data_IF_373351382372
#
_entry.id   IF_373351382372
#
_cell.length_a   1.000
_cell.length_b   1.000
_cell.length_c   1.000
_cell.angle_alpha   90.00
_cell.angle_beta   90.00
_cell.angle_gamma   90.00
#
_symmetry.space_group_name_H-M   'P 1'
#
loop_
_entity.id
_entity.type
_entity.pdbx_description
1 polymer ?
#
# COMPACT_ATOMS: atom_id res chain seq x y z
N UNK A 1 14.10 -10.23 23.47
CA UNK A 1 13.13 -9.82 22.11
C UNK A 1 12.13 -9.36 22.00
N UNK A 2 10.87 -8.88 22.14
CA UNK A 2 9.36 -8.60 22.38
C UNK A 2 9.27 -9.03 20.83
N UNK A 3 7.68 -9.79 21.55
CA UNK A 3 6.97 -10.51 20.37
C UNK A 3 6.41 -9.19 19.46
N UNK A 4 6.27 -9.25 18.05
CA UNK A 4 5.36 -9.02 17.17
C UNK A 4 4.05 -9.45 16.98
N UNK A 5 3.18 -8.44 16.83
CA UNK A 5 2.16 -8.71 16.42
C UNK A 5 1.36 -8.43 15.67
N UNK A 6 0.12 -8.59 14.67
CA UNK A 6 -0.48 -8.34 14.02
C UNK A 6 -2.03 -8.03 14.63
N UNK A 7 -3.03 -6.50 14.60
CA UNK A 7 -3.64 -6.29 14.76
C UNK A 7 -4.78 -6.13 14.06
N UNK A 8 -6.05 -7.12 13.55
CA UNK A 8 -6.69 -6.78 13.02
C UNK A 8 -8.85 -7.34 13.16
N UNK A 9 -9.44 -6.84 12.38
CA UNK A 9 -10.99 -6.84 12.67
C UNK A 9 -10.91 -7.94 11.54
N UNK A 10 -12.48 -8.47 11.72
CA UNK A 10 -13.11 -9.30 10.87
C UNK A 10 -14.25 -8.60 10.37
N UNK A 11 -14.87 -8.67 9.15
CA UNK A 11 -15.38 -8.41 8.62
C UNK A 11 -16.92 -8.57 8.74
N UNK A 12 -17.70 -7.67 8.54
CA UNK A 12 -19.63 -8.39 9.50
C UNK A 12 -20.00 -8.79 8.04
N UNK A 13 -19.59 -8.83 7.14
CA UNK A 13 -20.28 -10.10 6.03
C UNK A 13 -18.84 -10.97 5.67
N UNK A 14 -20.05 -12.00 5.11
CA UNK A 14 -19.07 -13.24 4.72
C UNK A 14 -18.45 -13.43 3.43
N UNK A 15 -17.31 -13.23 3.08
CA UNK A 15 -16.70 -13.87 1.25
C UNK A 15 -17.17 -15.24 1.06
N UNK A 16 -18.31 -14.58 -0.06
CA UNK A 16 -18.95 -16.13 -0.66
C UNK A 16 -18.01 -16.24 -2.29
N UNK A 17 -17.65 -17.01 -2.54
CA UNK A 17 -17.27 -16.87 -3.90
C UNK A 17 -18.66 -17.24 -5.03
N UNK A 18 -17.97 -15.96 -6.00
CA UNK A 18 -19.77 -15.94 -6.90
C UNK A 18 -19.86 -17.00 -7.64
N UNK A 19 -18.67 -17.90 -7.96
CA UNK A 19 -18.98 -19.07 -8.91
C UNK A 19 -18.96 -20.38 -8.43
N UNK A 20 -18.95 -20.83 -7.55
CA UNK A 20 -19.27 -21.93 -6.58
C UNK A 20 -20.36 -21.56 -5.57
N UNK A 21 -21.05 -20.58 -5.11
CA UNK A 21 -21.20 -20.30 -3.81
C UNK A 21 -21.16 -20.81 -2.49
N UNK A 22 -20.00 -20.91 -2.30
CA UNK A 22 -19.55 -21.90 -1.10
C UNK A 22 -18.61 -20.14 -0.11
N UNK A 23 -19.09 -20.85 1.13
CA UNK A 23 -18.02 -19.66 1.71
C UNK A 23 -16.92 -19.81 1.61
N UNK A 24 -16.31 -18.60 1.93
CA UNK A 24 -14.29 -18.19 1.74
C UNK A 24 -14.50 -17.73 3.34
N UNK A 25 -15.90 -17.88 4.42
CA UNK A 25 -15.66 -16.83 5.86
C UNK A 25 -15.70 -15.62 5.48
N UNK A 26 -14.40 -15.18 6.90
CA UNK A 26 -14.76 -13.45 6.95
C UNK A 26 -13.13 -13.37 6.66
N UNK A 27 -13.22 -11.66 6.26
CA UNK A 27 -11.57 -11.13 5.65
C UNK A 27 -10.90 -10.53 6.96
N UNK A 28 -10.18 -10.75 7.07
CA UNK A 28 -9.19 -10.30 8.08
C UNK A 28 -8.82 -8.38 7.39
N UNK A 29 -9.34 -7.91 8.16
CA UNK A 29 -9.23 -6.65 7.84
C UNK A 29 -7.92 -5.57 8.55
N UNK A 30 -6.55 -5.98 8.14
CA UNK A 30 -5.68 -5.75 9.15
C UNK A 30 -5.70 -3.86 9.55
N UNK A 31 -4.91 -3.82 11.00
CA UNK A 31 -5.31 -2.58 11.09
C UNK A 31 -3.74 -1.80 11.38
N UNK A 32 -3.39 -2.73 11.27
CA UNK A 32 -1.00 -2.43 11.54
C UNK A 32 -0.44 -3.74 12.27
N UNK A 33 0.62 -3.46 12.40
CA UNK A 33 1.53 -4.29 13.52
C UNK A 33 1.85 -3.53 14.95
N UNK A 34 2.10 -4.20 15.55
CA UNK A 34 3.10 -3.59 16.78
C UNK A 34 3.69 -4.68 17.55
N UNK A 35 4.65 -3.81 18.81
CA UNK A 35 5.45 -5.16 19.52
C UNK A 35 4.54 -5.12 21.01
N UNK A 36 4.78 -6.24 21.48
CA UNK A 36 4.53 -6.35 22.95
C UNK A 36 5.36 -5.90 23.78
N UNK A 37 5.24 -4.91 24.82
CA UNK A 37 6.26 -3.87 25.25
C UNK A 37 5.75 -4.38 27.37
N UNK A 38 4.59 -4.78 27.70
CA UNK A 38 3.97 -5.53 28.73
C UNK A 38 3.00 -6.42 28.77
N UNK A 39 3.53 -8.06 29.36
CA UNK A 39 2.44 -9.03 29.40
C UNK A 39 2.17 -8.86 30.87
N UNK A 40 0.71 -8.85 31.46
CA UNK A 40 0.34 -9.12 32.44
C UNK A 40 -0.87 -10.18 32.67
N UNK A 41 -0.88 -10.66 33.43
CA UNK A 41 -2.04 -12.22 33.39
C UNK A 41 -3.22 -12.38 32.58
N UNK A 42 -3.98 -11.55 32.25
CA UNK A 42 -4.99 -11.29 30.99
C UNK A 42 -5.06 -10.14 29.98
N UNK A 43 -4.05 -9.51 30.15
CA UNK A 43 -3.90 -8.01 29.13
C UNK A 43 -2.01 -8.14 28.58
N UNK A 44 -2.28 -7.61 27.71
CA UNK A 44 -0.41 -7.08 27.37
C UNK A 44 -1.05 -5.77 26.93
N UNK A 45 0.22 -4.79 26.85
CA UNK A 45 0.07 -3.52 25.87
C UNK A 45 0.87 -3.71 24.89
N UNK A 46 0.71 -3.12 23.63
CA UNK A 46 1.27 -3.00 22.54
C UNK A 46 1.42 -1.64 21.83
N UNK A 47 2.94 -1.41 21.50
CA UNK A 47 3.09 -0.60 21.13
C UNK A 47 3.62 -0.39 19.26
N UNK A 48 2.92 0.59 18.72
CA UNK A 48 3.48 0.81 17.77
C UNK A 48 4.99 0.84 17.06
N UNK A 49 5.22 -0.22 16.65
CA UNK A 49 7.06 -0.29 16.30
C UNK A 49 7.16 0.47 14.99
N UNK A 50 6.55 0.58 14.22
CA UNK A 50 6.74 1.61 13.06
C UNK A 50 6.45 2.71 12.91
N UNK A 51 6.96 3.32 12.08
CA UNK A 51 6.52 4.96 11.40
C UNK A 51 6.17 4.57 10.28
N UNK A 52 4.85 5.30 9.08
CA UNK A 52 4.68 5.38 8.40
C UNK A 52 5.93 5.97 7.35
N UNK A 53 6.87 5.31 6.54
CA UNK A 53 7.94 6.01 5.77
C UNK A 53 7.61 6.52 4.72
N UNK A 54 6.66 7.25 4.78
CA UNK A 54 5.98 7.43 3.26
C UNK A 54 5.08 9.08 3.61
N UNK A 55 5.77 9.79 2.77
CA UNK A 55 5.26 11.19 2.66
C UNK A 55 3.96 10.99 1.80
N UNK A 56 2.43 11.18 2.68
CA UNK A 56 1.41 11.24 2.15
C UNK A 56 0.92 12.23 1.12
N UNK A 57 1.60 13.05 1.21
CA UNK A 57 1.08 14.58 1.04
C UNK A 57 2.02 14.28 -1.06
N UNK A 58 3.16 13.95 -0.62
CA UNK A 58 3.97 13.40 -1.97
C UNK A 58 2.98 11.96 -2.87
N UNK A 59 2.70 11.50 -2.01
CA UNK A 59 1.66 10.20 -2.53
C UNK A 59 0.53 10.68 -3.05
N UNK A 60 -0.22 11.77 -2.25
CA UNK A 60 -1.51 12.21 -3.71
C UNK A 60 -1.15 12.83 -4.52
N UNK A 61 -0.26 13.87 -4.73
CA UNK A 61 0.71 14.49 -5.79
C UNK A 61 0.73 13.61 -6.65
N UNK A 62 1.80 12.37 -6.55
CA UNK A 62 1.98 11.80 -7.94
C UNK A 62 0.56 10.41 -8.17
N UNK A 63 -0.28 10.26 -7.28
CA UNK A 63 -1.07 9.75 -7.42
C UNK A 63 -2.34 10.69 -8.67
N UNK A 64 -2.14 12.12 -7.98
CA UNK A 64 -3.45 12.81 -8.52
C UNK A 64 -2.84 13.35 -10.38
N UNK A 65 -1.40 13.30 -10.12
CA UNK A 65 -0.86 13.56 -11.77
C UNK A 65 -0.91 12.60 -12.65
N UNK A 66 -0.61 10.99 -12.07
CA UNK A 66 -0.80 9.92 -12.74
C UNK A 66 -3.01 9.35 -13.10
N UNK A 67 -3.34 9.82 -12.45
CA UNK A 67 -5.00 9.86 -12.78
C UNK A 67 -5.37 10.70 -13.71
N UNK A 68 -4.66 12.01 -13.56
CA UNK A 68 -4.99 13.42 -14.67
C UNK A 68 -4.40 12.81 -16.48
N UNK A 69 -3.49 11.98 -16.15
CA UNK A 69 -2.83 10.94 -17.42
C UNK A 69 -3.26 9.69 -18.11
N UNK A 70 -4.54 9.39 -18.71
CA UNK A 70 -5.40 8.57 -18.79
C UNK A 70 -4.80 7.90 -20.32
N UNK A 71 -5.20 7.15 -20.65
CA UNK A 71 -4.20 5.79 -21.27
C UNK A 71 -3.52 6.14 -22.80
N UNK A 72 -1.98 5.41 -22.94
CA UNK A 72 -0.94 5.49 -24.21
C UNK A 72 -2.13 4.99 -25.05
N UNK A 73 -1.87 5.56 -26.14
CA UNK A 73 -2.34 4.99 -27.93
C UNK A 73 -0.73 3.94 -27.64
N UNK A 74 -1.13 2.95 -28.04
CA UNK A 74 -0.53 1.54 -28.55
C UNK A 74 0.20 2.13 -29.50
N UNK A 75 0.55 2.59 -30.50
CA UNK A 75 1.22 3.35 -31.45
C UNK A 75 2.34 4.36 -30.87
N UNK A 76 2.56 4.52 -29.32
CA UNK A 76 3.58 4.85 -28.61
C UNK A 76 5.00 4.31 -28.53
N UNK A 77 4.61 2.56 -28.51
CA UNK A 77 5.50 1.92 -27.54
C UNK A 77 6.65 1.56 -28.80
N UNK A 78 6.18 2.03 -30.33
CA UNK A 78 7.64 1.85 -31.63
C UNK A 78 7.65 2.96 -31.44
N UNK A 79 8.04 4.17 -31.49
CA UNK A 79 8.07 5.81 -31.95
C UNK A 79 9.45 5.86 -31.31
N UNK A 80 9.87 5.62 -31.85
CA UNK A 80 11.71 6.32 -32.13
C UNK A 80 11.59 7.57 -32.40
N UNK A 81 11.84 8.72 -31.44
CA UNK A 81 11.69 10.28 -31.84
C UNK A 81 13.24 10.63 -32.77
N UNK A 82 13.30 11.68 -33.46
CA UNK A 82 14.36 11.91 -33.93
C UNK A 82 15.13 12.88 -33.04
N UNK A 83 16.76 12.53 -33.49
CA UNK A 83 17.88 13.65 -32.64
C UNK A 83 17.59 15.09 -33.01
N UNK A 84 15.95 15.55 -32.73
CA UNK A 84 15.87 17.24 -32.78
C UNK A 84 15.87 17.63 -31.00
N UNK A 85 16.01 18.81 -31.22
CA UNK A 85 15.78 19.89 -29.57
C UNK A 85 14.21 18.72 -29.65
N UNK A 86 12.77 19.22 -30.35
CA UNK A 86 11.33 18.54 -30.10
C UNK A 86 11.86 16.62 -29.24
N UNK A 87 12.84 16.24 -30.28
CA UNK A 87 12.63 14.40 -29.76
C UNK A 87 13.38 14.48 -28.51
N UNK A 88 14.71 15.61 -28.11
CA UNK A 88 15.07 15.27 -27.07
C UNK A 88 13.91 15.96 -25.81
N UNK A 89 13.38 16.73 -26.07
CA UNK A 89 12.28 16.69 -25.09
C UNK A 89 11.42 15.65 -24.98
N UNK A 90 10.77 15.22 -25.70
CA UNK A 90 10.09 14.29 -25.95
C UNK A 90 10.30 13.13 -24.82
N UNK A 91 11.76 12.86 -25.42
CA UNK A 91 12.77 11.73 -24.36
C UNK A 91 13.12 11.82 -23.20
N UNK A 92 13.11 13.11 -22.82
CA UNK A 92 13.37 13.71 -21.50
C UNK A 92 11.78 13.63 -20.54
N UNK A 93 10.69 14.04 -21.21
CA UNK A 93 9.46 13.95 -20.73
C UNK A 93 8.85 12.20 -20.52
N UNK A 94 9.24 11.51 -21.64
CA UNK A 94 9.06 10.49 -21.16
C UNK A 94 10.15 9.54 -19.85
N UNK A 95 11.61 9.65 -19.93
CA UNK A 95 12.18 9.36 -18.61
C UNK A 95 11.80 9.70 -17.33
N UNK A 96 11.43 11.16 -17.09
CA UNK A 96 10.78 12.03 -16.05
C UNK A 96 9.65 11.25 -16.04
N UNK A 97 8.32 10.35 -16.62
CA UNK A 97 7.32 9.50 -16.17
C UNK A 97 7.94 8.50 -15.73
N UNK A 98 9.01 7.60 -16.93
CA UNK A 98 9.24 6.48 -16.14
C UNK A 98 9.99 6.35 -14.41
N UNK A 99 10.46 7.66 -14.29
CA UNK A 99 11.12 7.93 -13.09
C UNK A 99 9.93 8.35 -11.86
N UNK A 100 8.92 8.90 -12.63
CA UNK A 100 7.91 9.26 -11.65
C UNK A 100 6.99 7.34 -11.47
N UNK A 101 7.10 6.86 -12.22
CA UNK A 101 6.25 5.59 -12.42
C UNK A 101 6.47 4.44 -11.08
N UNK A 102 8.32 4.55 -11.32
CA UNK A 102 9.10 3.96 -10.10
C UNK A 102 9.05 4.03 -8.97
N UNK A 103 8.82 5.69 -8.47
CA UNK A 103 8.90 6.41 -7.71
C UNK A 103 7.40 5.75 -6.78
N UNK A 104 6.27 6.39 -7.77
CA UNK A 104 4.97 5.80 -6.86
C UNK A 104 5.08 4.28 -6.66
N UNK A 105 5.31 3.40 -7.82
CA UNK A 105 5.49 2.09 -7.05
C UNK A 105 6.25 2.06 -5.92
N UNK A 106 7.10 2.53 -5.71
CA UNK A 106 8.69 1.83 -4.76
C UNK A 106 7.52 2.62 -3.39
N UNK A 107 6.65 3.54 -3.47
CA UNK A 107 5.75 4.41 -2.20
C UNK A 107 4.87 3.23 -2.16
N UNK A 108 3.82 2.48 -2.77
CA UNK A 108 2.97 1.83 -2.91
C UNK A 108 3.62 0.50 -2.41
N UNK A 109 4.43 -0.23 -2.65
CA UNK A 109 5.17 -1.13 -1.83
C UNK A 109 5.51 -0.96 -0.80
N UNK A 110 6.26 0.15 -0.34
CA UNK A 110 6.54 0.88 1.40
C UNK A 110 5.04 0.65 2.10
N UNK A 111 3.66 1.38 1.77
CA UNK A 111 2.81 1.09 2.36
C UNK A 111 2.55 -0.16 2.23
N UNK A 112 2.37 -1.24 1.33
CA UNK A 112 2.16 -2.83 1.90
C UNK A 112 3.09 -2.98 3.17
N UNK A 113 4.39 -2.90 3.08
CA UNK A 113 5.17 -3.03 4.35
C UNK A 113 4.82 -2.58 5.58
N UNK A 114 3.61 -3.14 6.09
CA UNK A 114 3.50 -3.76 7.54
C UNK A 114 3.35 -2.53 8.60
N UNK A 115 2.24 -1.80 7.69
CA UNK A 115 1.74 -0.38 8.42
C UNK A 115 1.98 -0.14 10.17
N UNK A 116 2.68 0.75 10.74
CA UNK A 116 2.07 1.14 12.00
C UNK A 116 0.26 0.65 12.43
N UNK A 117 -0.08 0.93 13.64
CA UNK A 117 -1.27 0.74 14.01
C UNK A 117 -1.79 2.45 13.90
N UNK A 118 -2.80 2.72 13.52
CA UNK A 118 -2.88 3.67 14.08
C UNK A 118 -4.16 4.45 14.94
N UNK A 119 -5.24 3.20 14.67
CA UNK A 119 -6.71 3.31 15.30
C UNK A 119 -7.16 2.07 15.61
N UNK A 120 -6.59 1.24 16.62
CA UNK A 120 -7.12 -0.04 16.58
C UNK A 120 -8.57 0.04 17.51
N UNK A 121 -9.46 -0.56 17.16
CA UNK A 121 -10.95 -0.39 18.07
C UNK A 121 -10.94 -1.72 18.95
N UNK A 122 -12.14 -1.26 19.92
CA UNK A 122 -12.33 -2.24 21.06
C UNK A 122 -12.98 -3.67 20.28
N UNK A 123 -12.70 -4.64 20.34
CA UNK A 123 -12.88 -6.06 19.49
C UNK A 123 -12.00 -6.25 18.60
N UNK A 124 -11.05 -5.39 18.31
CA UNK A 124 -9.74 -6.16 17.25
C UNK A 124 -9.26 -6.95 18.06
N UNK A 125 -8.95 -8.04 17.35
CA UNK A 125 -8.34 -9.08 17.68
C UNK A 125 -6.82 -8.83 17.41
N UNK A 126 -5.74 -9.97 17.86
CA UNK A 126 -4.21 -9.83 17.28
C UNK A 126 -3.67 -11.33 17.69
N UNK A 127 -2.64 -11.29 16.59
CA UNK A 127 -2.39 -12.85 16.42
C UNK A 127 -0.61 -12.45 15.98
N UNK A 128 -0.10 -13.39 16.85
CA UNK A 128 1.67 -13.35 16.54
C UNK A 128 2.36 -13.69 15.15
N UNK A 129 3.01 -12.48 15.00
CA UNK A 129 3.44 -12.72 13.28
C UNK A 129 5.30 -12.72 12.69
#
# INVERSE_FOLDING_TARGET
MGRRVLIYGISEEEIIDPNTGESLGFLELVRGTGRIILVQDKISIIESDKKPDIDLNKLYYLIREYHLLQPRDLSELSYIPPLTPSGIEYLAKKELQSTRERELKSMIDKLGKRLPFENPQVGDLVKPI
#
